data_IF_401659159159
#
_entry.id   IF_401659159159
#
_cell.length_a   1.000
_cell.length_b   1.000
_cell.length_c   1.000
_cell.angle_alpha   90.00
_cell.angle_beta   90.00
_cell.angle_gamma   90.00
#
_symmetry.space_group_name_H-M   'P 1'
#
loop_
_entity.id
_entity.type
_entity.pdbx_description
1 polymer ?
#
# COMPACT_ATOMS: atom_id res chain seq x y z
N UNK A 1 -3.32 44.41 -24.59
CA UNK A 1 -4.11 44.97 -24.22
C UNK A 1 -5.00 46.37 -24.73
N UNK A 2 -3.74 47.26 -25.45
CA UNK A 2 -3.53 48.49 -25.36
C UNK A 2 -4.70 48.65 -26.76
N UNK A 3 -4.63 47.41 -28.09
CA UNK A 3 -5.83 47.23 -29.08
C UNK A 3 -6.66 46.91 -28.54
N UNK A 4 -7.09 45.97 -27.79
CA UNK A 4 -8.36 45.57 -27.07
C UNK A 4 -9.30 46.72 -26.98
N UNK A 5 -8.54 47.94 -25.86
CA UNK A 5 -9.11 49.15 -25.55
C UNK A 5 -9.34 50.23 -26.38
N UNK A 6 -8.53 50.54 -27.51
CA UNK A 6 -8.68 51.38 -28.45
C UNK A 6 -9.72 50.93 -29.07
N UNK A 7 -9.94 49.35 -29.62
CA UNK A 7 -11.36 48.84 -30.31
C UNK A 7 -12.60 49.00 -29.97
N UNK A 8 -12.70 48.42 -28.37
CA UNK A 8 -13.84 48.89 -27.62
C UNK A 8 -14.22 50.59 -27.32
N UNK A 9 -13.35 51.33 -27.21
CA UNK A 9 -13.67 52.78 -27.21
C UNK A 9 -14.08 53.50 -28.97
N UNK A 10 -13.91 53.33 -30.37
CA UNK A 10 -14.03 53.12 -31.12
C UNK A 10 -15.53 53.04 -31.78
N UNK A 11 -15.98 51.59 -30.97
CA UNK A 11 -17.28 51.37 -31.15
C UNK A 11 -17.95 50.92 -30.18
N UNK A 12 -19.34 51.75 -30.03
CA UNK A 12 -19.76 52.21 -28.56
C UNK A 12 -20.98 50.95 -28.73
N UNK A 13 -21.61 50.47 -29.83
CA UNK A 13 -22.40 48.99 -30.04
C UNK A 13 -21.52 48.30 -29.89
N UNK A 14 -20.13 47.66 -29.94
CA UNK A 14 -19.39 46.66 -29.22
C UNK A 14 -19.58 46.78 -27.94
N UNK A 15 -19.39 47.99 -27.52
CA UNK A 15 -19.29 47.99 -26.14
C UNK A 15 -20.29 47.78 -25.19
N UNK A 16 -21.56 48.54 -25.46
CA UNK A 16 -22.93 48.01 -25.17
C UNK A 16 -22.84 46.14 -25.15
N UNK A 17 -22.83 45.69 -26.64
CA UNK A 17 -23.21 44.21 -26.06
C UNK A 17 -22.29 43.50 -25.69
N UNK A 18 -20.95 44.13 -25.24
CA UNK A 18 -19.90 43.21 -24.36
C UNK A 18 -20.00 43.74 -23.14
N UNK A 19 -20.40 44.53 -22.75
CA UNK A 19 -20.87 45.00 -21.33
C UNK A 19 -22.08 44.20 -21.33
N UNK A 20 -22.97 43.57 -21.63
CA UNK A 20 -24.57 43.50 -21.88
C UNK A 20 -24.11 41.50 -21.41
N UNK A 21 -23.19 40.85 -22.15
CA UNK A 21 -22.96 39.83 -22.03
C UNK A 21 -22.44 39.31 -20.91
N UNK A 22 -21.58 40.37 -20.39
CA UNK A 22 -20.84 40.10 -19.24
C UNK A 22 -21.79 40.22 -18.17
N UNK A 23 -22.57 40.79 -18.20
CA UNK A 23 -23.60 41.31 -17.13
C UNK A 23 -24.75 39.99 -17.09
N UNK A 24 -24.63 39.59 -17.78
CA UNK A 24 -25.57 38.11 -18.30
C UNK A 24 -24.92 37.15 -17.49
N UNK A 25 -23.85 36.85 -18.11
CA UNK A 25 -22.54 35.87 -17.51
C UNK A 25 -22.38 36.39 -16.09
N UNK A 26 -22.45 37.52 -15.38
CA UNK A 26 -22.38 37.48 -14.12
C UNK A 26 -23.69 37.46 -13.27
N UNK A 27 -24.65 37.79 -14.00
CA UNK A 27 -26.20 37.24 -13.09
C UNK A 27 -25.99 35.82 -13.42
N UNK A 28 -26.21 34.93 -14.20
CA UNK A 28 -25.87 33.38 -14.38
C UNK A 28 -25.09 32.81 -13.18
N UNK A 29 -23.96 33.29 -13.17
CA UNK A 29 -23.08 33.26 -12.13
C UNK A 29 -23.63 33.03 -10.87
N UNK A 30 -24.14 34.10 -10.75
CA UNK A 30 -24.57 34.33 -9.02
C UNK A 30 -25.80 33.73 -8.77
N UNK A 31 -26.37 33.16 -9.81
CA UNK A 31 -28.28 32.77 -10.15
C UNK A 31 -27.80 30.94 -9.50
N UNK A 32 -26.74 30.76 -10.43
CA UNK A 32 -26.03 29.39 -10.34
C UNK A 32 -25.86 29.15 -8.91
N UNK A 33 -24.78 30.52 -8.15
CA UNK A 33 -24.10 29.73 -6.89
C UNK A 33 -25.21 30.03 -5.61
N UNK A 34 -26.22 30.81 -6.25
CA UNK A 34 -27.36 31.35 -5.24
C UNK A 34 -28.39 29.71 -5.30
N UNK A 35 -28.54 28.82 -5.92
CA UNK A 35 -29.33 27.70 -6.09
C UNK A 35 -28.33 26.40 -5.51
N UNK A 36 -27.10 27.01 -5.74
CA UNK A 36 -26.52 26.07 -5.31
C UNK A 36 -25.94 26.07 -3.65
N UNK A 37 -26.78 27.07 -2.72
CA UNK A 37 -25.99 27.18 -1.63
C UNK A 37 -25.01 28.07 -1.42
N UNK A 38 -23.84 28.00 -2.55
CA UNK A 38 -22.34 28.32 -2.26
C UNK A 38 -22.23 29.67 -2.11
N UNK A 39 -21.23 30.04 -1.22
CA UNK A 39 -20.69 31.53 -0.81
C UNK A 39 -20.11 31.81 -2.29
N UNK A 40 -20.70 33.53 -2.50
CA UNK A 40 -19.76 34.29 -3.28
C UNK A 40 -18.74 34.45 -3.08
N UNK A 41 -18.09 34.63 -2.55
CA UNK A 41 -16.92 34.95 -2.35
C UNK A 41 -15.74 33.81 -1.53
N UNK A 42 -16.16 33.02 -1.12
CA UNK A 42 -15.12 31.71 -0.62
C UNK A 42 -14.86 30.82 -1.88
N UNK A 43 -13.43 30.84 -2.03
CA UNK A 43 -12.86 29.53 -2.59
C UNK A 43 -13.82 28.41 -2.15
N UNK A 44 -14.33 27.66 -2.29
CA UNK A 44 -14.65 25.82 -2.00
C UNK A 44 -13.10 25.61 -1.75
N UNK A 45 -12.43 25.59 -1.03
CA UNK A 45 -11.63 24.53 -0.24
C UNK A 45 -12.48 23.44 -0.19
N UNK A 46 -11.92 22.63 -1.15
CA UNK A 46 -12.08 21.22 -0.88
C UNK A 46 -11.25 20.50 0.14
N UNK A 47 -12.16 20.89 1.56
CA UNK A 47 -11.52 20.11 2.68
C UNK A 47 -11.62 18.58 2.19
N UNK A 48 -10.55 18.57 1.69
CA UNK A 48 -9.48 16.90 1.90
C UNK A 48 -10.56 16.49 3.04
N UNK A 49 -11.30 15.79 3.19
CA UNK A 49 -11.80 14.83 3.78
C UNK A 49 -10.22 14.69 5.25
N UNK A 50 -10.55 15.14 5.99
CA UNK A 50 -10.06 15.43 7.55
C UNK A 50 -9.43 13.93 7.43
N UNK A 51 -8.09 13.44 7.57
CA UNK A 51 -8.11 12.27 7.36
C UNK A 51 -8.46 11.82 8.23
N UNK A 52 -9.29 10.94 8.66
CA UNK A 52 -10.34 10.68 9.60
C UNK A 52 -9.47 9.84 10.65
N UNK A 53 -9.41 10.50 11.85
CA UNK A 53 -8.28 10.53 12.57
C UNK A 53 -7.71 9.27 12.65
N UNK A 54 -6.37 8.86 11.85
CA UNK A 54 -6.39 7.26 11.72
C UNK A 54 -5.67 7.05 12.82
N UNK A 55 -6.97 6.45 13.75
CA UNK A 55 -6.72 5.71 14.87
C UNK A 55 -5.36 4.99 14.95
N UNK A 56 -4.55 5.43 14.73
CA UNK A 56 -3.28 4.42 14.82
C UNK A 56 -3.60 3.15 14.65
N UNK A 57 -4.23 2.37 13.76
CA UNK A 57 -4.27 1.18 13.31
C UNK A 57 -3.88 -0.01 14.24
N UNK A 58 -3.68 -0.08 15.44
CA UNK A 58 -2.63 -0.73 16.39
C UNK A 58 -3.40 -2.76 15.95
N UNK A 59 -2.61 -3.31 15.79
CA UNK A 59 -3.32 -4.84 15.27
C UNK A 59 -1.97 -5.42 16.71
N UNK A 60 -3.10 -6.81 17.74
CA UNK A 60 -2.77 -7.13 18.62
C UNK A 60 -1.83 -8.47 18.16
N UNK A 61 -2.32 -9.00 17.17
CA UNK A 61 -1.46 -9.75 16.24
C UNK A 61 -1.83 -9.77 14.89
N UNK A 62 -0.16 -10.20 14.28
CA UNK A 62 -0.05 -9.95 13.06
C UNK A 62 0.98 -10.84 12.59
N UNK A 63 0.65 -11.31 11.12
CA UNK A 63 1.48 -12.54 10.51
C UNK A 63 1.95 -11.76 9.35
N UNK A 64 3.58 -12.07 9.92
CA UNK A 64 4.37 -11.43 8.37
C UNK A 64 4.83 -13.26 7.70
N UNK A 65 4.42 -12.45 6.23
CA UNK A 65 4.95 -14.54 5.48
C UNK A 65 5.99 -13.48 4.58
N UNK A 66 7.25 -14.52 5.42
CA UNK A 66 8.29 -13.98 4.20
C UNK A 66 8.47 -15.62 3.56
N UNK A 67 8.70 -15.47 2.32
CA UNK A 67 9.31 -16.48 0.74
C UNK A 67 10.61 -16.37 1.06
N UNK A 68 11.22 -17.86 1.66
CA UNK A 68 12.99 -18.20 1.93
C UNK A 68 13.22 -18.28 0.57
N UNK A 69 12.36 -18.23 -0.80
CA UNK A 69 13.65 -18.42 -1.83
C UNK A 69 13.69 -16.61 -2.41
N UNK A 70 13.31 -15.98 -1.39
CA UNK A 70 13.39 -14.41 -2.26
C UNK A 70 14.31 -13.49 -0.92
N UNK A 71 15.30 -12.80 -1.05
CA UNK A 71 15.50 -11.76 -0.20
C UNK A 71 14.96 -11.52 1.02
N UNK A 72 15.63 -11.13 1.83
CA UNK A 72 15.08 -10.53 3.23
C UNK A 72 14.79 -9.16 2.89
N UNK A 73 13.38 -8.72 3.11
CA UNK A 73 13.10 -7.55 3.24
C UNK A 73 12.93 -7.02 4.86
N UNK A 74 13.23 -5.93 4.79
CA UNK A 74 13.64 -5.16 6.71
C UNK A 74 12.51 -4.38 6.39
N UNK A 75 12.05 -3.70 5.53
CA UNK A 75 10.80 -2.56 5.55
C UNK A 75 9.78 -3.63 5.74
N UNK A 76 9.88 -4.62 5.00
CA UNK A 76 8.44 -5.56 5.41
C UNK A 76 8.23 -5.81 6.83
N UNK A 77 8.94 -6.15 7.65
CA UNK A 77 9.48 -6.47 8.92
C UNK A 77 9.27 -5.22 9.85
N UNK A 78 9.52 -3.94 9.21
CA UNK A 78 9.84 -2.40 10.21
C UNK A 78 8.15 -2.33 9.99
N UNK A 79 7.34 -2.08 8.97
CA UNK A 79 6.16 -2.37 8.79
C UNK A 79 5.25 -3.22 9.43
N UNK A 80 5.57 -4.37 9.89
CA UNK A 80 4.62 -4.87 10.99
C UNK A 80 5.04 -4.68 12.11
N UNK A 81 6.43 -3.89 12.56
CA UNK A 81 6.67 -3.25 13.67
C UNK A 81 5.51 -1.94 14.08
N UNK A 82 5.42 -1.33 13.00
CA UNK A 82 4.92 -0.17 13.24
C UNK A 82 3.18 -0.08 13.37
N UNK A 83 3.08 -1.70 12.80
CA UNK A 83 1.26 -1.89 13.06
C UNK A 83 1.17 -2.58 14.22
N UNK A 84 1.52 -2.62 14.64
CA UNK A 84 1.61 -3.36 16.21
C UNK A 84 1.83 -2.58 17.20
N UNK A 85 0.84 -2.47 18.20
CA UNK A 85 0.92 -1.80 19.06
C UNK A 85 1.61 -2.28 20.87
N UNK A 86 2.53 -1.53 20.81
CA UNK A 86 3.29 -1.67 22.35
C UNK A 86 3.11 -2.39 23.27
N UNK A 87 2.10 -2.90 23.75
CA UNK A 87 1.27 -3.29 25.01
C UNK A 87 1.39 -4.99 24.71
N UNK A 88 0.34 -5.51 23.80
CA UNK A 88 0.02 -6.98 23.29
C UNK A 88 0.12 -7.80 22.20
N UNK A 89 1.82 -7.58 22.35
CA UNK A 89 2.26 -8.01 20.44
C UNK A 89 2.19 -9.31 20.33
N UNK A 90 2.10 -10.10 19.38
CA UNK A 90 2.41 -10.94 19.02
C UNK A 90 2.37 -10.91 17.51
N UNK A 91 3.93 -10.59 16.78
CA UNK A 91 4.35 -10.48 15.46
C UNK A 91 4.55 -12.16 15.45
N UNK A 92 3.86 -12.47 14.38
CA UNK A 92 4.47 -14.21 14.34
C UNK A 92 5.01 -13.88 12.95
N UNK A 93 5.98 -14.83 12.36
CA UNK A 93 6.70 -14.94 11.53
C UNK A 93 6.49 -16.53 10.93
N UNK A 94 6.21 -15.96 9.42
CA UNK A 94 6.22 -17.44 8.55
C UNK A 94 7.11 -17.56 7.38
N UNK A 95 8.39 -18.00 7.88
CA UNK A 95 8.86 -18.15 6.42
C UNK A 95 8.27 -19.36 5.71
N UNK A 96 8.05 -19.38 4.65
CA UNK A 96 7.80 -20.32 3.44
C UNK A 96 9.10 -20.93 2.79
N UNK A 97 9.35 -22.36 2.84
CA UNK A 97 9.99 -22.90 1.94
C UNK A 97 9.48 -23.72 1.26
N UNK A 98 9.74 -23.35 -0.58
CA UNK A 98 9.03 -23.78 -1.35
C UNK A 98 9.29 -24.90 -1.65
N UNK A 99 9.36 -26.35 -1.51
CA UNK A 99 9.46 -27.66 -1.81
C UNK A 99 9.30 -28.09 -3.65
N UNK A 100 9.84 -28.21 -4.63
CA UNK A 100 10.02 -28.27 -5.46
C UNK A 100 8.83 -29.86 -5.81
N UNK A 101 8.03 -30.07 -6.81
CA UNK A 101 6.85 -30.52 -7.15
C UNK A 101 7.35 -32.42 -7.39
N UNK A 102 9.06 -32.24 -7.75
CA UNK A 102 9.50 -33.74 -7.81
C UNK A 102 9.88 -34.36 -6.32
N UNK A 103 10.21 -33.30 -5.79
CA UNK A 103 10.91 -33.67 -4.23
C UNK A 103 9.70 -34.04 -3.25
N UNK A 104 9.84 -35.62 -2.60
CA UNK A 104 9.12 -35.07 -1.26
C UNK A 104 8.93 -34.10 -0.50
N UNK A 105 7.71 -33.87 0.29
CA UNK A 105 7.75 -32.64 1.47
C UNK A 105 8.64 -32.84 2.31
N UNK A 106 8.72 -33.83 3.06
CA UNK A 106 9.98 -34.21 4.01
C UNK A 106 11.36 -34.35 3.62
N UNK A 107 11.69 -33.99 2.28
CA UNK A 107 12.86 -33.88 2.14
C UNK A 107 13.87 -33.16 2.92
N UNK A 108 15.45 -33.50 3.24
CA UNK A 108 16.04 -32.43 3.64
C UNK A 108 16.48 -31.38 2.95
N UNK A 109 16.11 -30.23 2.96
CA UNK A 109 16.50 -28.70 2.47
C UNK A 109 17.23 -28.03 3.21
N UNK A 110 18.48 -28.64 4.28
CA UNK A 110 19.12 -27.91 4.84
C UNK A 110 19.74 -26.25 4.78
N UNK A 111 19.85 -26.03 3.63
CA UNK A 111 20.23 -24.87 3.26
C UNK A 111 18.96 -23.96 3.14
N UNK A 112 18.29 -24.32 2.71
CA UNK A 112 16.95 -23.70 2.60
C UNK A 112 16.58 -23.38 4.04
N UNK A 113 16.55 -24.43 4.84
CA UNK A 113 16.01 -24.50 6.13
C UNK A 113 16.95 -23.33 6.91
N UNK A 114 17.94 -23.40 6.86
CA UNK A 114 19.04 -22.63 7.44
C UNK A 114 18.85 -21.15 7.29
N UNK A 115 18.87 -20.88 5.75
CA UNK A 115 18.38 -19.62 4.87
C UNK A 115 16.79 -18.96 5.89
N UNK A 116 16.00 -20.08 6.09
CA UNK A 116 14.97 -19.41 6.37
C UNK A 116 14.87 -18.86 7.88
N UNK A 117 15.54 -19.81 8.75
CA UNK A 117 15.81 -20.11 10.12
C UNK A 117 16.46 -18.56 10.74
N UNK A 118 17.66 -18.33 9.37
CA UNK A 118 18.13 -16.65 9.68
C UNK A 118 17.65 -16.03 9.50
N UNK A 119 16.45 -15.83 8.66
CA UNK A 119 15.41 -14.24 8.22
C UNK A 119 14.72 -14.47 9.66
N UNK A 120 14.16 -15.43 10.13
CA UNK A 120 13.66 -15.30 11.18
C UNK A 120 14.31 -14.93 12.67
N UNK A 121 15.20 -15.00 12.04
CA UNK A 121 16.51 -14.48 13.62
C UNK A 121 16.58 -12.67 12.75
N UNK A 122 17.12 -12.74 12.14
CA UNK A 122 17.05 -10.74 11.18
C UNK A 122 15.75 -10.75 11.83
N UNK A 123 14.36 -11.10 11.50
CA UNK A 123 13.36 -10.45 11.97
C UNK A 123 13.30 -10.07 13.26
N UNK A 124 13.86 -10.75 14.25
CA UNK A 124 13.63 -10.75 15.75
C UNK A 124 14.45 -9.64 15.95
N UNK A 125 15.76 -9.93 15.69
CA UNK A 125 16.36 -8.28 15.77
C UNK A 125 15.82 -7.35 15.49
N UNK A 126 15.02 -7.00 14.57
CA UNK A 126 14.30 -5.64 14.20
C UNK A 126 13.15 -5.67 14.55
N UNK A 127 12.49 -6.45 14.88
CA UNK A 127 11.15 -5.95 15.48
C UNK A 127 11.03 -6.27 17.08
N UNK A 128 12.25 -6.81 17.64
CA UNK A 128 12.33 -7.07 19.15
C UNK A 128 11.87 -8.54 19.53
N UNK A 129 11.98 -8.70 21.09
CA UNK A 129 11.97 -9.86 21.76
C UNK A 129 10.57 -10.46 21.39
N UNK A 130 9.43 -9.68 21.17
CA UNK A 130 8.20 -10.16 21.46
C UNK A 130 8.18 -11.38 19.61
N UNK A 131 8.66 -11.73 18.69
CA UNK A 131 8.54 -12.24 17.62
C UNK A 131 8.39 -14.33 17.54
N UNK A 132 7.46 -14.41 17.59
CA UNK A 132 7.60 -15.69 16.68
C UNK A 132 7.66 -15.95 15.43
N UNK A 133 8.49 -17.30 15.37
CA UNK A 133 9.09 -17.54 13.84
C UNK A 133 8.54 -19.00 13.51
N UNK A 134 8.19 -19.38 12.26
CA UNK A 134 8.09 -20.65 12.42
C UNK A 134 8.79 -20.85 10.79
N UNK A 135 8.68 -21.88 10.33
CA UNK A 135 9.22 -22.00 9.13
C UNK A 135 8.12 -23.28 8.51
N UNK A 136 7.32 -23.29 7.60
CA UNK A 136 6.48 -24.10 7.16
C UNK A 136 6.73 -24.85 5.53
N UNK A 137 7.03 -25.83 5.24
CA UNK A 137 6.95 -26.34 3.66
C UNK A 137 5.72 -26.29 3.00
N UNK A 138 5.94 -25.68 1.79
CA UNK A 138 4.69 -25.57 1.34
C UNK A 138 4.98 -25.89 -0.46
N UNK A 139 4.17 -26.17 -1.27
CA UNK A 139 3.78 -26.43 -2.48
C UNK A 139 3.87 -25.20 -3.34
N UNK A 140 4.87 -25.17 -4.62
CA UNK A 140 5.16 -24.33 -5.46
C UNK A 140 3.49 -24.06 -5.69
N UNK A 141 2.73 -22.43 -5.44
CA UNK A 141 1.49 -21.94 -5.75
C UNK A 141 0.52 -22.32 -4.59
N UNK A 142 0.98 -22.95 -3.58
CA UNK A 142 0.15 -23.28 -2.32
C UNK A 142 -0.01 -22.00 -1.30
N UNK A 143 1.60 -21.21 -1.39
CA UNK A 143 2.00 -20.22 -0.36
C UNK A 143 0.52 -19.46 0.34
N UNK A 144 -0.36 -19.06 -0.64
CA UNK A 144 -1.64 -17.52 -0.21
C UNK A 144 -2.35 -18.94 0.44
N UNK A 145 -2.48 -20.17 0.31
CA UNK A 145 -3.59 -20.72 1.23
C UNK A 145 -3.28 -21.29 2.53
N UNK A 146 -1.33 -21.91 2.53
CA UNK A 146 -0.98 -21.91 3.86
C UNK A 146 -1.11 -20.26 4.48
N UNK A 147 -0.67 -19.70 4.10
CA UNK A 147 -0.65 -18.13 5.08
C UNK A 147 -2.00 -17.97 5.45
N UNK A 148 -2.89 -18.03 4.85
CA UNK A 148 -4.22 -17.90 4.98
C UNK A 148 -5.02 -18.83 6.01
N UNK A 149 -4.43 -20.14 5.69
CA UNK A 149 -5.26 -21.42 7.16
C UNK A 149 -4.46 -20.39 8.47
N UNK A 150 -2.51 -20.26 8.11
CA UNK A 150 -2.45 -19.72 9.85
C UNK A 150 -2.48 -18.75 10.01
N UNK A 151 -2.83 -17.66 9.17
CA UNK A 151 -3.69 -16.71 10.16
C UNK A 151 -4.66 -17.26 10.31
N UNK A 152 -6.07 -17.55 9.81
CA UNK A 152 -6.93 -17.87 10.62
C UNK A 152 -6.82 -18.70 12.28
N UNK A 153 -5.80 -20.03 11.69
CA UNK A 153 -5.66 -20.66 12.80
C UNK A 153 -4.31 -19.95 14.41
N UNK A 154 -3.88 -18.51 14.09
CA UNK A 154 -3.30 -17.45 14.77
C UNK A 154 -4.07 -16.93 15.67
N UNK A 155 -5.26 -16.76 14.64
CA UNK A 155 -6.05 -15.37 14.98
C UNK A 155 -5.53 -14.09 14.92
N UNK A 156 -4.76 -14.46 13.81
CA UNK A 156 -3.82 -12.73 13.30
C UNK A 156 -5.25 -11.86 13.07
N UNK A 157 -5.24 -10.44 13.38
CA UNK A 157 -5.75 -9.53 12.89
C UNK A 157 -5.49 -8.74 11.63
N UNK A 158 -4.17 -9.31 11.08
CA UNK A 158 -3.98 -8.64 10.06
C UNK A 158 -2.41 -9.99 9.30
N UNK A 159 -2.77 -10.06 7.69
CA UNK A 159 -1.34 -10.48 7.59
C UNK A 159 -0.43 -9.43 6.55
N UNK A 160 0.93 -9.51 6.75
CA UNK A 160 1.68 -8.55 6.18
C UNK A 160 2.60 -9.36 5.16
N UNK A 161 2.34 -9.29 4.13
CA UNK A 161 3.32 -9.27 2.72
C UNK A 161 3.91 -8.52 1.95
N UNK A 162 5.44 -8.66 1.86
CA UNK A 162 6.12 -8.04 0.93
C UNK A 162 5.52 -7.98 -0.90
N UNK A 163 6.34 -7.19 -1.89
CA UNK A 163 5.36 -6.74 -2.84
C UNK A 163 6.71 -6.59 -3.30
N UNK A 164 6.95 -7.36 -4.48
CA UNK A 164 8.05 -7.49 -5.44
C UNK A 164 7.88 -6.57 -6.12
N UNK A 165 8.42 -5.48 -6.73
CA UNK A 165 7.99 -4.28 -8.12
C UNK A 165 9.48 -4.74 -8.99
N UNK A 166 8.95 -5.33 -10.38
CA UNK A 166 9.64 -5.56 -11.39
C UNK A 166 9.93 -4.35 -12.38
N UNK A 167 10.92 -3.84 -12.71
CA UNK A 167 10.86 -2.86 -13.59
C UNK A 167 10.10 -1.25 -13.56
N UNK A 168 9.50 -1.11 -12.22
CA UNK A 168 8.41 0.07 -11.48
C UNK A 168 7.41 -0.51 -11.51
N UNK A 169 7.26 -1.54 -11.64
CA UNK A 169 5.52 -1.70 -11.74
C UNK A 169 5.41 -3.35 -10.98
N UNK A 170 4.44 -3.04 -9.61
CA UNK A 170 3.98 -4.16 -8.68
C UNK A 170 3.19 -5.43 -9.39
N UNK A 171 4.21 -6.56 -8.77
CA UNK A 171 4.01 -7.89 -9.32
C UNK A 171 2.95 -8.18 -8.67
N UNK A 172 1.45 -8.61 -8.68
CA UNK A 172 0.85 -9.21 -7.93
C UNK A 172 0.39 -10.73 -8.34
N UNK A 173 1.40 -11.35 -7.52
CA UNK A 173 1.69 -12.87 -7.47
C UNK A 173 0.07 -13.93 -7.26
N UNK A 174 0.00 -14.85 -7.55
CA UNK A 174 -1.02 -15.77 -7.42
C UNK A 174 -1.13 -16.09 -5.47
N UNK A 175 -0.14 -15.87 -4.93
CA UNK A 175 -0.18 -15.80 -3.91
C UNK A 175 -1.14 -14.88 -2.54
N UNK A 176 -0.85 -13.31 -3.89
CA UNK A 176 -1.40 -12.14 -3.04
C UNK A 176 -3.02 -12.24 -3.45
N UNK A 177 -3.47 -13.00 -4.86
CA UNK A 177 -4.78 -12.95 -5.65
C UNK A 177 -5.16 -14.07 -4.41
N UNK A 178 -4.54 -15.40 -3.96
CA UNK A 178 -5.68 -16.44 -3.04
C UNK A 178 -5.62 -15.70 -1.83
N UNK A 179 -4.54 -15.45 -1.32
CA UNK A 179 -5.18 -14.12 0.11
C UNK A 179 -6.67 -12.92 0.12
N UNK A 180 -6.17 -12.47 -0.60
CA UNK A 180 -7.53 -11.81 -1.14
C UNK A 180 -8.79 -12.04 -1.66
N UNK A 181 -8.78 -13.45 -2.24
CA UNK A 181 -9.67 -14.46 -2.31
C UNK A 181 -10.68 -15.20 -0.65
N UNK A 182 -9.54 -15.42 -0.12
CA UNK A 182 -9.84 -16.00 0.74
C UNK A 182 -9.84 -15.29 2.13
N UNK A 183 -9.84 -13.80 1.83
CA UNK A 183 -10.01 -12.78 3.26
C UNK A 183 -9.14 -13.49 4.29
N UNK A 184 -8.56 -13.98 5.04
CA UNK A 184 -9.01 -14.93 6.52
C UNK A 184 -8.62 -13.67 7.57
N UNK A 185 -7.95 -12.30 7.45
CA UNK A 185 -8.10 -10.80 8.16
C UNK A 185 -7.94 -9.98 7.35
N UNK A 186 -7.29 -8.28 7.51
CA UNK A 186 -6.85 -7.60 6.78
C UNK A 186 -5.39 -8.06 6.02
N UNK A 187 -5.32 -7.90 4.93
CA UNK A 187 -4.27 -8.42 4.10
C UNK A 187 -3.59 -6.76 3.67
N UNK A 188 -2.25 -6.96 3.95
CA UNK A 188 -1.48 -5.51 4.37
C UNK A 188 -0.32 -5.70 3.11
N UNK A 189 -0.16 -4.70 2.48
CA UNK A 189 1.05 -4.96 1.37
C UNK A 189 1.82 -4.57 1.20
N UNK A 190 3.02 -3.89 1.40
CA UNK A 190 4.42 -3.67 1.58
C UNK A 190 4.79 -3.41 0.28
N UNK A 191 5.19 -2.60 -0.30
CA UNK A 191 5.86 -2.47 -1.56
C UNK A 191 7.24 -2.08 -0.94
N UNK A 192 8.36 -2.90 -1.44
CA UNK A 192 9.40 -2.74 -1.47
C UNK A 192 9.96 -1.84 -2.33
N UNK A 193 10.50 -0.85 -1.78
CA UNK A 193 11.33 0.41 -2.68
C UNK A 193 12.03 -0.24 -3.75
N UNK A 194 12.29 0.28 -4.79
CA UNK A 194 13.61 -0.07 -5.55
C UNK A 194 14.31 0.53 -5.44
N UNK A 195 15.23 -0.10 -3.84
CA UNK A 195 16.63 -0.32 -3.69
C UNK A 195 17.37 0.48 -4.35
N UNK A 196 18.44 2.00 -4.33
CA UNK A 196 19.08 2.24 -5.82
C UNK A 196 20.28 0.83 -6.50
N UNK A 197 19.45 0.95 -7.57
CA UNK A 197 20.15 -0.30 -8.54
C UNK A 197 21.48 -0.30 -8.22
N UNK A 198 22.02 -1.09 -7.79
CA UNK A 198 23.39 -1.59 -7.70
C UNK A 198 24.19 -1.18 -9.04
N UNK A 199 24.75 -0.14 -9.16
CA UNK A 199 25.12 0.42 -10.21
C UNK A 199 26.40 -0.72 -10.91
N UNK A 200 25.63 -1.38 -11.52
CA UNK A 200 26.28 -2.40 -12.62
C UNK A 200 27.60 -1.64 -12.76
N UNK A 201 29.18 -2.44 -12.32
CA UNK A 201 29.96 -1.66 -12.50
C UNK A 201 30.61 -1.42 -14.09
N UNK A 202 31.00 -0.44 -14.16
CA UNK A 202 31.28 -0.01 -15.81
C UNK A 202 32.69 -0.87 -16.39
N UNK A 203 32.15 -1.27 -17.87
CA UNK A 203 32.83 -2.06 -18.09
C UNK A 203 34.54 -1.48 -18.46
#
# INVERSE_FOLDING_TARGET
>A
LLAWVIVMALNPTTMLIGTGWLAVGIVSYVLYRRHQELPLTRTVKVLLPEPLGVEEIEYRSVLVALPADQPFSEEVIAAAAKLTSDRWRGIHILALLTVPTHLPLGEAMKEEERRAQGMIERAKLIAGMRVSGRVERVRPGQEGYFIARRAKASKAEAVVIGLRSRDGVPQYGKTLETLLRERPCRVIVVSEGTGPAEAAPAP
#
